data_IF_118139148072
#
_entry.id   IF_118139148072
#
_cell.length_a   1.000
_cell.length_b   1.000
_cell.length_c   1.000
_cell.angle_alpha   90.00
_cell.angle_beta   90.00
_cell.angle_gamma   90.00
#
_symmetry.space_group_name_H-M   'P 1'
#
loop_
_entity.id
_entity.type
_entity.pdbx_description
1 polymer ?
#
# COMPACT_ATOMS: atom_id res chain seq x y z
N UNK A 1 -13.20 -56.23 -41.97
CA UNK A 1 -11.39 -56.11 -40.87
C UNK A 1 -11.47 -54.47 -40.59
N UNK A 2 -11.86 -53.62 -39.88
CA UNK A 2 -11.22 -52.43 -39.93
C UNK A 2 -10.97 -52.28 -38.82
N UNK A 3 -9.33 -52.35 -38.46
CA UNK A 3 -8.49 -52.31 -37.26
C UNK A 3 -8.53 -50.75 -36.56
N UNK A 4 -8.96 -50.33 -35.97
CA UNK A 4 -9.18 -49.12 -35.34
C UNK A 4 -7.49 -48.69 -34.65
N UNK A 5 -7.19 -47.81 -34.92
CA UNK A 5 -5.43 -47.72 -34.72
C UNK A 5 -5.50 -47.13 -33.32
N UNK A 6 -5.28 -47.90 -32.54
CA UNK A 6 -5.30 -47.47 -30.85
C UNK A 6 -4.31 -46.23 -30.39
N UNK A 7 -3.11 -46.41 -31.53
CA UNK A 7 -2.05 -45.43 -30.84
C UNK A 7 -2.25 -43.52 -31.08
N UNK A 8 -3.57 -43.53 -32.23
CA UNK A 8 -4.08 -42.34 -32.01
C UNK A 8 -4.83 -41.28 -31.05
N UNK A 9 -5.35 -42.70 -30.58
CA UNK A 9 -6.21 -41.98 -28.94
C UNK A 9 -5.67 -41.73 -28.15
N UNK A 10 -4.45 -42.36 -27.68
CA UNK A 10 -3.60 -42.07 -26.49
C UNK A 10 -3.27 -40.54 -26.46
N UNK A 11 -2.61 -39.95 -27.55
CA UNK A 11 -2.09 -38.89 -27.63
C UNK A 11 -3.06 -37.55 -27.43
N UNK A 12 -4.19 -37.97 -27.60
CA UNK A 12 -5.35 -36.90 -27.68
C UNK A 12 -6.07 -37.08 -26.37
N UNK A 13 -5.84 -38.15 -25.48
CA UNK A 13 -6.66 -38.39 -23.80
C UNK A 13 -5.51 -37.34 -23.28
N UNK A 14 -3.98 -37.68 -23.57
CA UNK A 14 -2.76 -37.34 -23.10
C UNK A 14 -2.77 -35.54 -23.07
N UNK A 15 -3.35 -34.76 -24.26
CA UNK A 15 -3.12 -33.52 -24.55
C UNK A 15 -4.27 -33.09 -23.35
N UNK A 16 -5.57 -33.60 -23.53
CA UNK A 16 -6.62 -32.98 -22.70
C UNK A 16 -6.53 -32.70 -21.99
N UNK A 17 -6.12 -33.90 -20.80
CA UNK A 17 -5.68 -33.96 -19.51
C UNK A 17 -4.96 -33.11 -19.05
N UNK A 18 -3.73 -33.27 -19.93
CA UNK A 18 -2.52 -31.76 -19.77
C UNK A 18 -3.40 -30.22 -19.87
N UNK A 19 -4.15 -30.42 -20.60
CA UNK A 19 -5.15 -28.75 -20.76
C UNK A 19 -5.93 -28.71 -19.78
N UNK A 20 -6.19 -30.07 -19.12
CA UNK A 20 -7.73 -29.95 -18.34
C UNK A 20 -6.83 -29.41 -16.82
N UNK A 21 -5.53 -29.93 -16.70
CA UNK A 21 -4.87 -30.11 -15.36
C UNK A 21 -3.97 -28.55 -15.38
N UNK A 22 -3.59 -28.03 -16.47
CA UNK A 22 -3.14 -26.44 -16.82
C UNK A 22 -4.48 -25.63 -16.44
N UNK A 23 -5.45 -25.79 -16.90
CA UNK A 23 -6.63 -24.93 -16.63
C UNK A 23 -7.39 -25.12 -14.78
N UNK A 24 -7.21 -26.18 -14.64
CA UNK A 24 -7.39 -26.57 -12.83
C UNK A 24 -6.35 -25.43 -12.22
N UNK A 25 -5.06 -26.00 -12.71
CA UNK A 25 -4.06 -24.87 -11.45
C UNK A 25 -4.12 -23.02 -11.91
N UNK A 26 -4.30 -23.02 -13.47
CA UNK A 26 -5.35 -21.46 -13.39
C UNK A 26 -5.87 -20.78 -12.72
N UNK A 27 -7.31 -21.45 -11.66
CA UNK A 27 -8.55 -20.94 -11.51
C UNK A 27 -8.23 -21.49 -9.75
N UNK A 28 -7.35 -21.12 -8.74
CA UNK A 28 -6.98 -20.74 -7.62
C UNK A 28 -6.38 -20.03 -6.94
N UNK A 29 -5.89 -18.67 -7.97
CA UNK A 29 -5.86 -17.47 -7.03
C UNK A 29 -6.71 -17.37 -6.08
N UNK A 30 -6.77 -16.98 -4.64
CA UNK A 30 -7.97 -16.58 -4.22
C UNK A 30 -8.51 -15.24 -4.53
N UNK A 31 -9.51 -15.10 -5.18
CA UNK A 31 -10.06 -13.68 -5.33
C UNK A 31 -10.22 -12.60 -4.35
N UNK A 32 -9.16 -12.53 -3.65
CA UNK A 32 -9.07 -11.71 -2.65
C UNK A 32 -8.15 -10.04 -3.69
N UNK A 33 -8.98 -9.65 -4.63
CA UNK A 33 -8.31 -8.44 -5.19
C UNK A 33 -8.72 -7.28 -4.42
N UNK A 34 -8.00 -6.91 -3.93
CA UNK A 34 -7.77 -5.97 -2.99
C UNK A 34 -7.96 -4.99 -3.32
N UNK A 35 -9.14 -3.76 -3.33
CA UNK A 35 -8.97 -2.81 -4.11
C UNK A 35 -8.19 -1.55 -4.20
N UNK A 36 -6.80 -1.66 -3.85
CA UNK A 36 -5.82 -1.28 -3.85
C UNK A 36 -4.13 -2.43 -3.85
N UNK A 37 -3.22 -2.32 -4.69
CA UNK A 37 -1.70 -2.45 -4.79
C UNK A 37 -1.02 -1.70 -3.79
N UNK A 38 -0.81 -2.50 -2.42
CA UNK A 38 0.70 -2.08 -1.89
C UNK A 38 2.04 -2.95 -2.35
N UNK A 39 2.81 -2.40 -2.86
CA UNK A 39 4.20 -2.97 -3.04
C UNK A 39 5.12 -2.46 -1.88
N UNK A 40 5.84 -3.31 -1.47
CA UNK A 40 7.98 -2.59 -0.60
C UNK A 40 8.39 -2.14 -2.22
N UNK A 41 9.21 -0.89 -1.90
CA UNK A 41 9.85 -0.57 -2.55
C UNK A 41 11.68 -0.52 -1.99
N UNK A 42 11.35 -0.81 -0.92
CA UNK A 42 12.76 -0.90 0.22
C UNK A 42 13.51 -1.90 -0.16
N UNK A 43 14.97 -1.83 0.52
CA UNK A 43 15.82 -2.30 0.01
C UNK A 43 15.62 -3.65 0.97
N UNK A 44 15.99 -4.94 1.44
CA UNK A 44 16.34 -6.25 1.90
C UNK A 44 16.59 -5.29 3.66
N UNK A 45 17.40 -4.38 4.11
CA UNK A 45 17.91 -4.16 4.61
C UNK A 45 17.08 -2.87 5.75
N UNK A 46 16.11 -2.57 5.11
CA UNK A 46 15.65 -1.49 5.57
C UNK A 46 14.59 -1.91 6.85
N UNK A 47 15.26 -0.93 7.75
CA UNK A 47 14.21 -1.43 9.43
C UNK A 47 12.68 -1.36 9.97
N UNK A 48 12.27 -1.13 8.93
CA UNK A 48 10.83 -0.47 9.29
C UNK A 48 10.09 -1.77 7.89
N UNK A 49 9.23 -2.46 8.41
CA UNK A 49 8.33 -3.31 7.85
C UNK A 49 6.92 -3.12 7.89
N UNK A 50 6.07 -2.72 7.00
CA UNK A 50 4.57 -2.81 6.88
C UNK A 50 4.58 -4.16 7.26
N UNK A 51 3.08 -4.41 7.67
CA UNK A 51 2.90 -6.21 7.83
C UNK A 51 1.85 -6.22 6.92
N UNK A 52 0.99 -5.63 7.70
CA UNK A 52 -0.81 -5.80 7.24
C UNK A 52 -1.08 -4.09 6.87
N UNK A 53 -2.20 -3.62 5.74
CA UNK A 53 -2.64 -2.59 5.55
C UNK A 53 -3.81 -3.05 5.28
N UNK A 54 -5.07 -2.60 5.95
CA UNK A 54 -6.28 -2.07 6.00
C UNK A 54 -7.10 -1.02 5.26
N UNK A 55 -7.19 -0.88 4.05
CA UNK A 55 -8.00 -0.26 3.35
C UNK A 55 -9.41 -0.43 3.07
N UNK A 56 -10.73 0.70 4.11
CA UNK A 56 -11.52 0.40 3.96
C UNK A 56 -12.98 1.35 3.41
N UNK A 57 -13.52 1.48 2.44
CA UNK A 57 -14.31 0.37 2.17
C UNK A 57 -13.27 -0.36 0.46
N UNK A 58 -13.75 -1.13 0.07
CA UNK A 58 -13.05 -1.75 -0.69
C UNK A 58 -13.40 -0.86 -2.41
N UNK A 59 -14.57 -0.23 -2.61
CA UNK A 59 -14.59 1.10 -3.40
C UNK A 59 -14.79 2.20 -2.86
N UNK A 60 -14.13 2.87 -2.86
CA UNK A 60 -13.79 4.36 -2.27
C UNK A 60 -14.32 5.32 -3.35
N UNK A 61 -15.30 6.06 -2.66
CA UNK A 61 -16.40 7.12 -2.72
C UNK A 61 -15.98 8.24 -2.38
N UNK A 62 -16.23 9.32 -3.57
CA UNK A 62 -16.56 11.10 -2.89
C UNK A 62 -17.70 11.73 -3.14
N UNK A 63 -18.50 11.88 -2.43
CA UNK A 63 -17.65 12.64 -0.49
C UNK A 63 -17.87 11.51 0.04
N UNK A 64 -17.28 10.71 0.83
CA UNK A 64 -17.12 9.28 1.43
C UNK A 64 -15.98 9.60 2.85
N UNK A 65 -16.13 8.34 3.51
CA UNK A 65 -15.31 7.60 4.54
C UNK A 65 -14.11 7.01 4.12
N UNK A 66 -12.71 6.98 3.77
CA UNK A 66 -12.12 6.03 4.08
C UNK A 66 -11.29 5.50 5.57
N UNK A 67 -11.72 4.23 5.63
CA UNK A 67 -10.87 3.62 6.98
C UNK A 67 -9.23 2.88 6.93
N UNK A 68 -8.26 3.75 7.06
CA UNK A 68 -6.90 2.95 7.16
C UNK A 68 -6.79 2.83 8.89
N UNK A 69 -6.19 1.00 8.55
CA UNK A 69 -5.09 0.36 9.51
C UNK A 69 -3.97 -0.23 9.06
N UNK A 70 -3.51 -0.32 10.30
CA UNK A 70 -2.11 -1.26 9.63
C UNK A 70 -1.02 -1.69 10.61
N UNK A 71 -0.39 -2.72 10.66
CA UNK A 71 0.60 -3.28 11.46
C UNK A 71 2.13 -2.73 10.66
N UNK A 72 2.67 -2.22 11.76
CA UNK A 72 4.25 -1.98 11.20
C UNK A 72 5.41 -2.29 12.22
N UNK A 73 6.11 -3.44 11.91
CA UNK A 73 7.48 -3.67 12.55
C UNK A 73 8.47 -3.36 12.54
N UNK A 74 9.27 -2.39 13.95
CA UNK A 74 10.46 -1.70 13.35
C UNK A 74 11.76 -2.72 14.11
N UNK A 75 12.69 -3.20 13.41
CA UNK A 75 13.49 -4.27 13.56
C UNK A 75 14.62 -3.24 14.31
N UNK A 76 14.78 -2.43 14.42
CA UNK A 76 16.25 -1.31 14.81
C UNK A 76 15.60 -0.10 15.44
N UNK A 77 16.27 0.28 16.54
CA UNK A 77 16.00 1.50 17.28
C UNK A 77 16.67 2.37 15.87
N UNK A 78 15.29 3.53 15.75
CA UNK A 78 15.82 4.62 14.65
C UNK A 78 15.61 6.23 15.64
N UNK A 79 16.47 6.55 15.36
CA UNK A 79 17.20 7.96 15.89
C UNK A 79 16.77 8.91 14.60
N UNK A 80 16.30 10.80 15.14
CA UNK A 80 16.19 11.65 14.96
C UNK A 80 17.67 12.13 13.85
N UNK A 81 17.51 12.96 12.85
CA UNK A 81 15.93 13.76 12.58
C UNK A 81 15.83 12.48 11.61
N UNK A 82 14.62 11.99 11.35
CA UNK A 82 14.09 11.34 9.86
C UNK A 82 13.28 11.81 9.09
N UNK A 83 13.78 11.53 7.44
CA UNK A 83 13.29 12.62 6.69
C UNK A 83 12.02 11.44 5.94
N UNK A 84 10.95 12.62 5.32
CA UNK A 84 9.96 11.77 4.94
C UNK A 84 10.05 12.16 3.76
N UNK A 85 9.91 11.31 2.35
CA UNK A 85 9.51 11.95 0.83
C UNK A 85 8.15 11.38 0.99
N UNK A 86 7.16 11.72 0.57
CA UNK A 86 5.79 11.24 0.17
C UNK A 86 5.46 11.88 -1.26
N UNK A 87 5.35 11.08 -1.82
CA UNK A 87 4.84 11.62 -3.62
C UNK A 87 3.61 10.86 -3.66
N UNK A 88 2.53 11.69 -4.30
CA UNK A 88 1.40 11.33 -4.76
C UNK A 88 0.56 11.54 -6.19
N UNK A 89 0.75 10.62 -7.19
CA UNK A 89 0.84 10.80 -8.50
C UNK A 89 -1.35 10.93 -8.90
N UNK A 90 -1.46 11.15 -9.82
CA UNK A 90 -2.65 10.97 -10.26
C UNK A 90 -2.49 10.48 -11.56
N UNK A 91 -3.52 9.26 -11.92
CA UNK A 91 -3.40 8.84 -13.61
C UNK A 91 -4.21 9.80 -14.63
N UNK A 92 -3.61 9.92 -15.25
CA UNK A 92 -4.37 11.24 -16.10
C UNK A 92 -4.31 10.20 -17.25
N UNK A 93 -3.72 9.44 -18.07
CA UNK A 93 -4.28 8.53 -19.51
C UNK A 93 -3.29 7.47 -19.54
N UNK A 94 -3.76 6.02 -19.64
CA UNK A 94 -2.57 4.99 -19.76
C UNK A 94 -1.80 5.18 -18.49
N UNK A 95 -0.27 4.75 -19.35
CA UNK A 95 0.80 5.25 -18.17
C UNK A 95 1.12 6.22 -17.90
N UNK A 96 0.61 7.65 -18.11
CA UNK A 96 0.98 8.65 -18.00
C UNK A 96 0.47 9.02 -16.35
N UNK A 97 1.26 9.39 -15.64
CA UNK A 97 0.80 10.03 -13.91
C UNK A 97 1.59 11.13 -13.95
N UNK A 98 0.65 12.08 -13.97
CA UNK A 98 0.75 13.48 -13.30
C UNK A 98 0.95 13.95 -11.53
N UNK A 99 2.26 14.18 -11.40
CA UNK A 99 2.37 14.25 -9.67
C UNK A 99 1.71 15.69 -9.09
N UNK A 100 1.19 15.16 -8.32
CA UNK A 100 0.37 16.63 -7.47
C UNK A 100 1.45 17.38 -6.62
N UNK A 101 1.21 18.46 -6.81
CA UNK A 101 2.12 19.26 -6.27
C UNK A 101 2.01 19.26 -4.78
N UNK A 102 2.86 19.40 -3.82
CA UNK A 102 2.57 20.04 -2.39
C UNK A 102 1.60 21.16 -2.13
N UNK A 103 0.58 21.13 -1.19
CA UNK A 103 0.23 22.25 -0.78
C UNK A 103 -0.47 22.21 0.72
N UNK A 104 0.56 23.04 1.42
CA UNK A 104 0.49 23.40 2.59
C UNK A 104 1.16 22.17 3.50
N UNK A 105 2.39 21.13 3.21
CA UNK A 105 2.49 20.26 3.75
C UNK A 105 1.67 19.27 3.87
N UNK A 106 0.81 18.92 3.39
CA UNK A 106 -0.55 18.02 3.50
C UNK A 106 -1.41 17.59 3.22
N UNK A 107 -0.82 18.04 1.42
CA UNK A 107 -1.71 17.49 0.23
C UNK A 107 -0.93 17.30 -1.11
N UNK A 108 -0.88 16.04 -1.34
CA UNK A 108 0.11 16.03 -2.63
C UNK A 108 1.55 15.91 -2.76
N UNK A 109 2.63 15.93 -3.21
CA UNK A 109 3.90 15.36 -3.05
C UNK A 109 4.31 16.47 -2.07
N UNK A 110 5.09 16.05 -1.07
CA UNK A 110 5.90 16.53 0.14
C UNK A 110 7.06 15.95 0.28
N UNK A 111 7.79 16.73 0.65
CA UNK A 111 8.94 15.80 1.65
C UNK A 111 9.33 16.76 2.94
N UNK A 112 9.04 16.07 3.96
CA UNK A 112 9.78 16.42 5.52
C UNK A 112 10.51 15.62 5.90
N UNK A 113 11.13 17.52 6.51
CA UNK A 113 12.66 17.34 7.06
C UNK A 113 13.16 16.24 7.71
N UNK A 114 12.52 16.61 8.74
CA UNK A 114 12.28 15.72 10.09
C UNK A 114 10.80 15.87 10.61
N UNK A 115 10.81 14.55 10.92
CA UNK A 115 9.35 14.06 11.51
C UNK A 115 9.53 13.51 12.93
N UNK A 116 10.38 13.74 13.59
CA UNK A 116 11.01 13.56 15.02
C UNK A 116 10.49 15.17 15.49
N UNK A 117 10.42 15.95 14.68
CA UNK A 117 10.14 17.67 15.46
C UNK A 117 8.60 17.74 15.76
N UNK A 118 7.79 17.09 14.72
CA UNK A 118 6.38 16.99 14.63
C UNK A 118 6.18 16.19 15.74
N UNK A 119 6.33 14.95 15.88
CA UNK A 119 6.24 14.40 17.60
C UNK A 119 6.82 15.00 18.50
N UNK A 120 7.92 15.83 18.59
CA UNK A 120 7.87 16.38 19.72
C UNK A 120 7.15 17.50 20.06
N UNK A 121 6.70 18.02 18.97
CA UNK A 121 5.38 18.63 19.10
C UNK A 121 3.95 18.61 19.53
N UNK A 122 3.73 17.00 19.51
CA UNK A 122 2.57 16.44 19.89
C UNK A 122 2.92 15.83 21.42
N UNK A 123 3.84 16.40 22.13
CA UNK A 123 4.31 16.31 23.43
C UNK A 123 3.20 17.26 24.20
N UNK A 124 2.35 16.03 25.50
CA UNK A 124 2.61 15.01 25.86
C UNK A 124 1.60 13.69 25.00
N UNK A 125 2.26 13.03 24.42
CA UNK A 125 1.35 12.05 23.55
C UNK A 125 -0.04 11.66 23.79
N UNK A 126 -0.40 11.89 22.94
CA UNK A 126 -2.02 12.15 22.69
C UNK A 126 -2.58 10.17 22.79
N UNK A 127 -3.26 10.25 23.92
CA UNK A 127 -4.20 8.96 24.19
C UNK A 127 -4.22 7.69 22.56
N UNK A 128 -4.44 8.18 21.92
CA UNK A 128 -4.92 7.42 20.95
C UNK A 128 -3.53 6.95 19.95
N UNK A 129 -2.29 7.45 20.39
CA UNK A 129 -1.12 6.64 20.02
C UNK A 129 -0.47 6.32 21.15
N UNK A 130 -0.63 6.44 22.05
CA UNK A 130 -0.12 5.54 23.18
C UNK A 130 -0.38 4.20 23.39
N UNK A 131 1.34 3.76 23.28
CA UNK A 131 1.32 2.41 22.88
C UNK A 131 0.82 1.63 21.52
N UNK A 132 0.22 2.39 20.89
CA UNK A 132 -0.29 1.72 19.49
C UNK A 132 1.06 2.30 18.67
N UNK A 133 1.19 3.76 18.57
CA UNK A 133 1.90 4.24 17.10
C UNK A 133 2.90 4.99 18.24
N UNK A 134 4.33 4.95 17.81
CA UNK A 134 5.70 5.81 17.73
C UNK A 134 4.94 7.61 17.78
N UNK A 135 5.13 7.98 19.38
CA UNK A 135 5.07 9.79 19.38
C UNK A 135 5.92 10.52 20.09
N UNK A 136 7.33 10.10 19.72
CA UNK A 136 8.30 10.37 19.95
C UNK A 136 9.80 9.89 19.46
N UNK A 137 10.72 10.75 19.26
CA UNK A 137 11.87 9.99 18.64
C UNK A 137 12.44 9.95 20.34
N UNK A 138 13.85 8.85 19.88
CA UNK A 138 13.98 8.02 19.15
C UNK A 138 12.87 6.59 19.25
N UNK A 139 12.42 5.95 17.63
CA UNK A 139 11.64 5.16 17.44
C UNK A 139 12.15 3.84 18.02
N UNK A 140 11.59 2.96 19.03
CA UNK A 140 12.24 1.79 19.54
C UNK A 140 11.85 0.95 18.33
N UNK A 141 12.48 -0.67 18.62
CA UNK A 141 12.22 -1.83 18.00
C UNK A 141 10.89 -2.16 18.73
N UNK A 142 9.63 -2.47 18.09
CA UNK A 142 8.30 -3.09 18.54
C UNK A 142 7.27 -3.29 17.17
N UNK A 143 6.86 -4.00 17.89
CA UNK A 143 4.85 -4.10 16.48
C UNK A 143 4.21 -2.86 16.83
N UNK A 144 4.21 -1.88 16.12
CA UNK A 144 3.11 -0.68 16.22
C UNK A 144 2.03 -1.55 15.41
N UNK A 145 0.75 -0.77 16.01
CA UNK A 145 -0.27 -1.05 15.16
C UNK A 145 -1.11 -0.26 15.18
N UNK A 146 -1.58 0.85 13.77
CA UNK A 146 -2.61 1.59 13.84
C UNK A 146 -4.03 0.53 14.08
N UNK A 147 -5.04 1.78 14.57
CA UNK A 147 -6.27 1.13 14.43
C UNK A 147 -6.73 1.95 13.84
N UNK A 148 -8.05 1.30 13.26
CA UNK A 148 -8.88 2.09 12.30
C UNK A 148 -8.89 3.14 12.49
N UNK A 149 -8.49 4.24 11.49
CA UNK A 149 -8.32 5.70 11.48
C UNK A 149 -9.56 6.10 10.55
N UNK A 150 -10.80 6.66 10.64
CA UNK A 150 -11.27 7.37 9.58
C UNK A 150 -10.94 8.70 9.10
N UNK A 151 -10.79 8.92 7.65
CA UNK A 151 -10.20 9.24 7.18
C UNK A 151 -11.39 9.91 6.06
N UNK A 152 -11.83 11.41 6.29
CA UNK A 152 -12.47 12.16 5.12
C UNK A 152 -12.52 12.35 3.84
N UNK A 153 -13.20 12.13 2.93
CA UNK A 153 -12.69 12.05 1.61
C UNK A 153 -13.85 12.94 1.11
N UNK A 154 -13.27 14.81 0.96
CA UNK A 154 -13.78 15.25 0.73
C UNK A 154 -14.36 15.66 -1.25
N UNK A 155 -15.29 16.23 -1.27
CA UNK A 155 -15.76 16.04 -3.03
C UNK A 155 -15.19 17.00 -4.05
N UNK A 156 -15.77 16.39 -5.23
CA UNK A 156 -14.76 17.40 -6.35
C UNK A 156 -14.85 16.13 -7.68
N UNK A 157 -14.75 16.70 -8.96
CA UNK A 157 -14.20 16.19 -9.93
C UNK A 157 -12.89 15.58 -10.22
N UNK A 158 -11.86 16.64 -9.56
CA UNK A 158 -10.30 16.90 -9.48
C UNK A 158 -10.19 15.67 -8.47
N UNK A 159 -11.12 14.88 -7.72
CA UNK A 159 -10.36 13.63 -6.78
C UNK A 159 -10.53 12.43 -7.22
N UNK A 160 -11.70 12.50 -8.25
CA UNK A 160 -11.72 10.86 -8.56
C UNK A 160 -10.49 10.01 -9.92
N UNK A 161 -10.78 9.40 -9.73
CA UNK A 161 -9.40 8.28 -10.81
C UNK A 161 -8.54 7.48 -9.84
N UNK A 162 -7.66 6.57 -10.44
CA UNK A 162 -6.39 5.72 -10.15
C UNK A 162 -5.36 7.07 -9.13
N UNK A 163 -4.88 6.49 -8.42
CA UNK A 163 -3.83 7.24 -7.47
C UNK A 163 -2.90 6.58 -7.17
N UNK A 164 -1.24 6.95 -7.37
CA UNK A 164 -0.50 6.08 -6.42
C UNK A 164 0.55 6.99 -5.30
N UNK A 165 0.11 6.44 -4.32
CA UNK A 165 1.44 7.37 -3.01
C UNK A 165 2.50 6.16 -2.72
N UNK A 166 3.40 6.90 -3.33
CA UNK A 166 5.05 6.52 -2.65
C UNK A 166 5.27 6.89 -1.36
N UNK A 167 5.56 6.31 -0.56
CA UNK A 167 6.26 6.95 1.02
C UNK A 167 7.78 6.24 0.95
N UNK A 168 8.74 7.39 1.53
CA UNK A 168 9.56 6.66 1.60
C UNK A 168 10.22 7.52 3.03
N UNK A 169 11.22 7.01 3.98
CA UNK A 169 11.47 7.32 4.80
C UNK A 169 12.78 7.12 5.06
N UNK A 170 13.93 7.56 5.41
CA UNK A 170 15.64 7.89 5.17
C UNK A 170 15.96 8.56 6.94
N UNK A 171 17.48 8.22 7.13
CA UNK A 171 18.04 8.80 8.41
C UNK A 171 19.49 8.65 7.66
N UNK A 172 20.41 9.73 8.37
CA UNK A 172 21.93 9.55 8.22
C UNK A 172 22.62 8.58 8.86
N UNK A 173 21.93 7.49 9.33
CA UNK A 173 22.64 6.63 10.42
C UNK A 173 22.20 5.29 9.45
N UNK A 174 21.26 4.75 9.06
CA UNK A 174 20.64 3.63 8.87
C UNK A 174 20.42 3.71 7.33
N UNK A 175 20.17 4.89 6.96
CA UNK A 175 19.80 5.19 5.38
C UNK A 175 18.32 5.04 5.20
N UNK A 176 18.10 3.95 4.28
CA UNK A 176 16.35 4.12 3.95
C UNK A 176 16.38 3.29 4.96
N UNK A 177 15.09 3.22 5.52
CA UNK A 177 14.18 3.38 6.81
C UNK A 177 13.08 2.77 6.29
N UNK A 178 11.83 2.96 5.04
CA UNK A 178 11.13 2.67 4.66
C UNK A 178 10.90 2.77 3.14
N UNK A 179 10.10 2.40 2.49
CA UNK A 179 9.96 2.70 0.74
C UNK A 179 8.43 1.58 0.93
N UNK A 180 7.07 2.42 0.26
CA UNK A 180 6.01 1.47 -0.14
C UNK A 180 5.22 2.60 -1.27
N UNK A 181 4.93 1.81 -2.28
CA UNK A 181 3.91 2.36 -2.71
C UNK A 181 2.27 1.66 -2.86
N UNK A 182 1.39 2.46 -2.64
CA UNK A 182 0.06 2.21 -2.59
C UNK A 182 -0.24 2.64 -3.87
N UNK A 183 -1.26 1.58 -4.91
CA UNK A 183 -1.87 2.17 -5.79
C UNK A 183 -3.54 1.93 -5.51
N UNK A 184 -4.69 2.98 -5.67
CA UNK A 184 -5.63 2.56 -5.29
C UNK A 184 -6.86 3.60 -6.40
N UNK A 185 -8.31 3.24 -6.02
CA UNK A 185 -8.94 3.92 -7.26
C UNK A 185 -10.15 4.70 -6.43
N UNK A 186 -10.51 5.81 -6.82
CA UNK A 186 -11.44 6.74 -6.34
C UNK A 186 -12.69 6.80 -7.12
N UNK A 187 -13.61 6.35 -7.07
CA UNK A 187 -14.85 6.71 -7.70
C UNK A 187 -16.29 8.03 -7.12
N UNK A 188 -16.65 7.92 -7.76
CA UNK A 188 -18.22 9.54 -7.34
C UNK A 188 -19.25 8.53 -6.52
N UNK A 189 -19.64 8.92 -5.77
CA UNK A 189 -20.77 8.28 -5.36
C UNK A 189 -21.68 8.53 -5.78
N UNK A 190 -22.29 6.89 -5.74
CA UNK A 190 -23.71 7.01 -6.78
C UNK A 190 -25.07 8.23 -5.90
N UNK A 191 -25.14 8.50 -7.58
CA UNK A 191 -26.60 9.56 -7.72
C UNK A 191 -27.49 8.99 -6.86
#
# INVERSE_FOLDING_TARGET
>A
MKQCSTKRCEHCVCTIVVLTLFVLTVSSQPLLDNAYTLKSCASPDAPIVIRDVLVMPDSLVVPGTMILAYTMEVLKEIKGPIGVDYKIEKNIFGDQWMTLSCQNTLYGSCFILNVCNILGDLLPCPTFMEGHIPCSCPIKPSNYIMDPLPIPLMGGALITGKYRATFKANNFELGELLCYSLELEISPAPA
#
